data_IF_470066244634
#
_entry.id   IF_470066244634
#
_cell.length_a   1.000
_cell.length_b   1.000
_cell.length_c   1.000
_cell.angle_alpha   90.00
_cell.angle_beta   90.00
_cell.angle_gamma   90.00
#
_symmetry.space_group_name_H-M   'P 1'
#
loop_
_entity.id
_entity.type
_entity.pdbx_description
1 polymer ?
#
# COMPACT_ATOMS: atom_id res chain seq x y z
N UNK A 1 31.78 3.61 -9.41
CA UNK A 1 31.28 2.52 -9.79
C UNK A 1 29.95 2.56 -10.23
N UNK A 2 29.95 2.27 -11.61
CA UNK A 2 28.91 2.11 -12.16
C UNK A 2 27.90 0.39 -12.51
N UNK A 3 27.03 -0.06 -12.32
CA UNK A 3 26.29 -1.25 -12.70
C UNK A 3 25.25 -0.98 -13.53
N UNK A 4 25.48 -1.86 -14.77
CA UNK A 4 24.59 -1.92 -15.78
C UNK A 4 23.42 -2.60 -15.18
N UNK A 5 22.23 -2.66 -15.30
CA UNK A 5 21.60 -3.52 -14.91
C UNK A 5 20.84 -4.02 -16.09
N UNK A 6 21.15 -3.48 -17.52
CA UNK A 6 20.54 -4.13 -18.61
C UNK A 6 21.47 -5.28 -18.78
N UNK A 7 22.78 -5.48 -19.07
CA UNK A 7 23.24 -6.77 -19.26
C UNK A 7 23.66 -7.67 -18.05
N UNK A 8 22.85 -7.53 -16.83
CA UNK A 8 23.17 -8.02 -15.67
C UNK A 8 22.32 -9.91 -15.99
N UNK A 9 23.40 -10.92 -15.90
CA UNK A 9 22.77 -11.92 -16.19
C UNK A 9 21.77 -12.66 -15.01
N UNK A 10 21.39 -12.49 -14.25
CA UNK A 10 20.70 -12.32 -13.16
C UNK A 10 19.26 -11.48 -13.09
N UNK A 11 19.15 -10.67 -14.28
CA UNK A 11 18.07 -9.91 -14.54
C UNK A 11 16.82 -10.25 -14.62
N UNK A 12 16.16 -11.15 -15.44
CA UNK A 12 15.44 -11.90 -15.49
C UNK A 12 15.37 -13.04 -14.62
N UNK A 13 16.13 -13.66 -13.40
CA UNK A 13 16.04 -14.68 -12.87
C UNK A 13 15.78 -14.14 -11.34
N UNK A 14 16.75 -13.57 -10.93
CA UNK A 14 16.55 -13.37 -9.19
C UNK A 14 16.86 -11.59 -8.82
N UNK A 15 16.82 -10.60 -9.96
CA UNK A 15 16.46 -9.28 -9.42
C UNK A 15 15.45 -8.95 -8.73
N UNK A 16 14.60 -9.99 -8.16
CA UNK A 16 13.94 -9.77 -6.98
C UNK A 16 14.73 -9.54 -5.96
N UNK A 17 15.51 -10.20 -5.80
CA UNK A 17 16.30 -10.65 -4.35
C UNK A 17 17.76 -9.82 -4.48
N UNK A 18 18.11 -9.01 -5.69
CA UNK A 18 19.19 -8.48 -5.76
C UNK A 18 19.07 -7.17 -4.82
N UNK A 19 20.25 -6.84 -4.11
CA UNK A 19 20.37 -5.67 -3.44
C UNK A 19 20.39 -4.56 -4.08
N UNK A 20 20.37 -4.63 -5.54
CA UNK A 20 20.22 -2.91 -6.31
C UNK A 20 18.77 -3.04 -6.42
N UNK A 21 17.55 -3.69 -6.56
CA UNK A 21 16.40 -3.94 -6.08
C UNK A 21 15.90 -3.39 -4.80
N UNK A 22 16.72 -3.66 -3.66
CA UNK A 22 16.09 -3.64 -2.37
C UNK A 22 16.30 -1.91 -2.30
N UNK A 23 17.96 -1.42 -2.67
CA UNK A 23 17.96 -0.04 -2.44
C UNK A 23 17.41 1.31 -3.75
N UNK A 24 17.04 0.80 -4.70
CA UNK A 24 16.43 1.09 -5.95
C UNK A 24 14.85 0.89 -6.28
N UNK A 25 14.28 0.20 -5.88
CA UNK A 25 12.81 -0.39 -6.16
C UNK A 25 13.17 -1.87 -7.48
N UNK A 26 11.85 -2.19 -7.94
CA UNK A 26 11.66 -3.44 -9.05
C UNK A 26 12.30 -2.70 -9.93
N UNK A 27 13.02 -3.25 -10.89
CA UNK A 27 13.35 -2.93 -12.39
C UNK A 27 11.82 -3.35 -13.33
N UNK A 28 11.35 -2.02 -13.83
CA UNK A 28 10.08 -1.72 -14.41
C UNK A 28 9.31 -0.69 -13.68
N UNK A 29 9.60 -0.18 -12.70
CA UNK A 29 8.71 0.56 -11.75
C UNK A 29 9.51 1.98 -12.44
N UNK A 30 8.59 3.23 -12.82
CA UNK A 30 8.62 4.08 -13.88
C UNK A 30 9.56 5.07 -12.50
N UNK A 31 11.01 5.32 -13.11
CA UNK A 31 11.71 6.23 -12.10
C UNK A 31 11.95 7.30 -13.46
N UNK A 32 11.80 8.73 -13.06
CA UNK A 32 12.25 9.41 -14.21
C UNK A 32 13.51 9.20 -14.60
N UNK A 33 14.16 9.83 -15.50
CA UNK A 33 15.19 10.16 -15.97
C UNK A 33 16.53 10.80 -15.32
N UNK A 34 15.69 11.55 -14.06
CA UNK A 34 16.34 12.53 -13.27
C UNK A 34 16.70 11.71 -11.50
N UNK A 35 16.10 10.60 -11.87
CA UNK A 35 16.13 9.46 -10.42
C UNK A 35 15.59 9.76 -9.49
N UNK A 36 14.30 10.83 -9.56
CA UNK A 36 13.07 11.21 -9.06
C UNK A 36 12.24 10.10 -9.45
N UNK A 37 11.24 9.68 -8.41
CA UNK A 37 10.48 8.48 -8.52
C UNK A 37 9.02 9.11 -9.47
N UNK A 38 8.95 8.71 -10.31
CA UNK A 38 7.48 8.90 -11.09
C UNK A 38 6.04 8.14 -10.40
N UNK A 39 5.90 9.42 -9.14
CA UNK A 39 5.10 9.51 -8.77
C UNK A 39 3.84 8.35 -7.78
N UNK A 40 3.02 8.26 -7.06
CA UNK A 40 2.70 7.23 -6.03
C UNK A 40 2.32 6.37 -6.95
N UNK A 41 2.17 4.80 -6.75
CA UNK A 41 1.39 3.81 -7.23
C UNK A 41 0.07 4.46 -7.03
N UNK A 42 -1.33 4.02 -8.30
CA UNK A 42 -2.62 4.32 -7.69
C UNK A 42 -3.11 4.06 -6.15
N UNK A 43 -3.76 4.45 -5.36
CA UNK A 43 -3.82 4.21 -4.46
C UNK A 43 -4.74 2.46 -4.60
N UNK A 44 -4.07 1.75 -3.58
CA UNK A 44 -4.56 0.79 -3.64
C UNK A 44 -5.84 0.86 -2.40
N UNK A 45 -6.88 0.26 -2.76
CA UNK A 45 -8.44 0.53 -1.93
C UNK A 45 -8.09 -0.87 -1.05
N UNK A 46 -8.35 -1.45 0.54
CA UNK A 46 -8.29 -2.50 0.21
C UNK A 46 -9.90 -2.59 1.66
N UNK A 47 -10.36 -3.47 1.27
CA UNK A 47 -11.54 -3.73 2.06
C UNK A 47 -11.04 -4.55 3.49
N UNK A 48 -11.99 -4.29 4.70
CA UNK A 48 -11.63 -4.94 6.11
C UNK A 48 -11.59 -6.64 5.60
N UNK A 49 -12.26 -6.89 4.31
CA UNK A 49 -11.53 -8.74 4.40
C UNK A 49 -10.26 -8.93 3.95
N UNK A 50 -10.09 -7.67 2.73
CA UNK A 50 -8.48 -7.81 2.28
C UNK A 50 -7.55 -7.48 3.53
N UNK A 51 -7.93 -6.98 3.94
CA UNK A 51 -7.23 -6.23 5.58
C UNK A 51 -6.90 -7.31 6.21
N UNK A 52 -7.96 -8.31 6.91
CA UNK A 52 -7.83 -9.82 7.45
C UNK A 52 -7.17 -10.28 6.73
N UNK A 53 -6.98 -10.53 5.69
CA UNK A 53 -6.07 -12.02 4.48
C UNK A 53 -4.91 -11.14 4.69
N UNK A 54 -4.31 -9.92 4.61
CA UNK A 54 -3.19 -9.54 5.05
C UNK A 54 -2.54 -10.05 6.26
N UNK A 55 -3.43 -9.65 7.55
CA UNK A 55 -3.09 -10.21 8.59
C UNK A 55 -2.80 -11.58 8.64
N UNK A 56 -3.30 -12.39 8.37
CA UNK A 56 -3.40 -13.92 8.30
C UNK A 56 -1.94 -14.50 7.84
N UNK A 57 -1.86 -13.69 6.33
CA UNK A 57 -0.50 -14.21 5.73
C UNK A 57 0.54 -13.07 6.45
N UNK A 58 0.86 -12.20 7.35
CA UNK A 58 1.95 -11.55 7.93
C UNK A 58 1.78 -12.66 9.49
N UNK A 59 0.86 -12.87 10.08
CA UNK A 59 1.23 -13.67 11.43
C UNK A 59 1.76 -15.18 10.62
N UNK A 60 1.62 -15.71 9.83
CA UNK A 60 2.58 -17.24 9.28
C UNK A 60 3.66 -16.43 8.28
N UNK A 61 3.82 -15.32 8.30
CA UNK A 61 5.59 -14.91 8.05
C UNK A 61 5.92 -14.81 6.64
N UNK A 62 4.55 -15.22 5.42
CA UNK A 62 4.47 -14.58 4.31
C UNK A 62 4.20 -13.32 3.60
N UNK A 63 4.21 -12.40 4.18
CA UNK A 63 4.12 -11.12 4.06
C UNK A 63 5.01 -10.03 5.37
N UNK A 64 5.40 -9.33 4.92
CA UNK A 64 5.59 -8.22 6.28
C UNK A 64 4.03 -7.75 6.93
N UNK A 65 4.23 -7.30 8.14
CA UNK A 65 2.82 -6.68 8.57
C UNK A 65 3.02 -5.21 8.16
N UNK A 66 1.81 -4.99 7.84
CA UNK A 66 1.54 -4.01 7.10
C UNK A 66 1.28 -2.44 8.09
N UNK A 67 2.38 -1.50 7.92
CA UNK A 67 2.13 -0.80 8.61
C UNK A 67 1.48 0.75 7.56
N UNK A 68 0.74 0.79 7.75
CA UNK A 68 -0.26 2.32 7.40
C UNK A 68 0.54 3.63 7.77
N UNK A 69 1.00 4.30 6.83
CA UNK A 69 1.20 5.79 7.54
C UNK A 69 -0.14 6.47 6.90
N UNK A 70 -0.74 7.48 7.55
CA UNK A 70 -1.99 7.96 7.29
C UNK A 70 -1.27 9.40 7.70
N UNK A 71 -1.93 10.84 6.55
CA UNK A 71 -1.40 11.72 6.81
C UNK A 71 -2.93 12.67 7.39
N UNK A 72 -2.05 13.03 8.85
CA UNK A 72 -2.76 13.73 9.43
C UNK A 72 -3.62 14.85 9.24
N UNK A 73 -3.20 15.57 7.99
CA UNK A 73 -4.08 16.82 7.14
C UNK A 73 -5.19 16.09 6.18
N UNK A 74 -5.64 14.87 6.44
CA UNK A 74 -6.62 14.64 5.51
C UNK A 74 -7.98 13.92 6.83
N UNK A 75 -8.16 13.70 7.36
CA UNK A 75 -8.63 13.33 8.56
C UNK A 75 -9.66 14.41 9.31
N UNK A 76 -9.22 15.87 8.82
CA UNK A 76 -10.50 16.83 9.20
C UNK A 76 -11.73 16.59 8.59
N UNK A 77 -11.97 16.46 7.65
CA UNK A 77 -13.74 16.65 6.66
C UNK A 77 -13.92 14.97 6.55
N UNK A 78 -14.12 13.98 7.11
CA UNK A 78 -15.08 12.71 7.23
C UNK A 78 -16.45 13.24 7.45
N UNK A 79 -17.45 13.48 7.13
CA UNK A 79 -18.54 13.96 7.92
C UNK A 79 -18.79 12.79 9.05
N UNK A 80 -19.07 12.82 10.05
CA UNK A 80 -19.57 11.91 10.76
C UNK A 80 -21.39 11.46 10.01
N UNK A 81 -21.54 9.95 9.57
CA UNK A 81 -22.63 9.98 9.02
C UNK A 81 -23.42 9.97 10.14
N UNK A 82 -24.56 10.36 10.30
CA UNK A 82 -25.86 9.92 11.78
C UNK A 82 -25.86 8.87 11.73
N UNK A 83 -25.80 8.13 12.45
CA UNK A 83 -26.51 7.14 13.08
C UNK A 83 -27.94 7.21 12.92
N UNK A 84 -28.65 6.75 12.18
CA UNK A 84 -29.97 6.84 12.04
C UNK A 84 -30.46 5.68 13.14
N UNK A 85 -30.29 5.41 14.24
CA UNK A 85 -31.37 4.89 15.11
C UNK A 85 -32.35 5.87 16.11
N UNK A 86 -33.42 6.29 15.47
CA UNK A 86 -34.23 6.89 16.25
C UNK A 86 -35.84 5.82 16.14
N UNK A 87 -35.48 5.18 17.61
CA UNK A 87 -37.44 4.18 17.53
C UNK A 87 -38.14 5.16 17.76
N UNK A 88 -38.94 5.03 16.37
CA UNK A 88 -40.02 6.25 16.58
C UNK A 88 -41.21 5.60 17.94
N UNK A 89 -41.37 5.67 18.66
CA UNK A 89 -42.67 5.95 19.29
C UNK A 89 -43.22 7.13 19.98
N UNK A 90 -44.12 7.45 18.52
CA UNK A 90 -44.80 8.65 19.39
C UNK A 90 -46.59 7.87 19.51
N UNK A 91 -46.84 7.17 20.73
CA UNK A 91 -48.02 7.60 21.46
C UNK A 91 -49.37 7.16 21.03
N UNK A 92 -50.21 6.12 21.03
CA UNK A 92 -51.38 6.23 21.00
C UNK A 92 -51.23 6.27 22.61
N UNK A 93 -52.92 6.91 22.96
CA UNK A 93 -53.04 6.74 24.31
C UNK A 93 -53.78 8.59 24.63
#
# INVERSE_FOLDING_TARGET
>A
MIIDCSDCLVRDIACADCVVTVLLGPPGMPSRSDGRWVGPPSPITLEQEELGAMGVLADVGLVPTLKLVTNANETAEVPSLPTRDAPGDQRAG
#
